data_IF_172603285939
#
_entry.id   IF_172603285939
#
_cell.length_a   1.000
_cell.length_b   1.000
_cell.length_c   1.000
_cell.angle_alpha   90.00
_cell.angle_beta   90.00
_cell.angle_gamma   90.00
#
_symmetry.space_group_name_H-M   'P 1'
#
loop_
_entity.id
_entity.type
_entity.pdbx_description
1 polymer ?
#
# COMPACT_ATOMS: atom_id res chain seq x y z
N UNK A 1 -23.65 -11.02 -28.91
CA UNK A 1 -23.79 -9.63 -27.65
C UNK A 1 -23.32 -8.21 -28.49
N UNK A 2 -24.52 -7.52 -28.41
CA UNK A 2 -24.32 -6.10 -28.45
C UNK A 2 -23.55 -5.68 -27.60
N UNK A 3 -22.26 -4.67 -28.56
CA UNK A 3 -21.69 -3.47 -27.47
C UNK A 3 -22.83 -2.59 -26.68
N UNK A 4 -23.77 -1.86 -26.98
CA UNK A 4 -24.84 -1.23 -26.29
C UNK A 4 -25.42 -1.91 -25.55
N UNK A 5 -25.31 -3.14 -24.72
CA UNK A 5 -26.17 -4.02 -23.68
C UNK A 5 -25.18 -4.25 -22.55
N UNK A 6 -23.93 -4.16 -22.90
CA UNK A 6 -22.42 -4.12 -22.02
C UNK A 6 -22.82 -3.64 -20.59
N UNK A 7 -23.57 -4.25 -19.33
CA UNK A 7 -23.54 -3.22 -18.12
C UNK A 7 -22.34 -3.35 -17.56
N UNK A 8 -21.62 -2.43 -16.45
CA UNK A 8 -20.60 -2.20 -15.68
C UNK A 8 -20.20 -3.83 -14.95
N UNK A 9 -21.10 -4.22 -14.41
CA UNK A 9 -21.18 -5.74 -14.26
C UNK A 9 -20.76 -6.91 -14.95
N UNK A 10 -21.53 -6.80 -16.32
CA UNK A 10 -20.43 -7.85 -17.22
C UNK A 10 -19.38 -7.36 -17.55
N UNK A 11 -18.53 -6.11 -17.65
CA UNK A 11 -17.43 -5.84 -17.43
C UNK A 11 -16.32 -5.76 -16.46
N UNK A 12 -16.81 -6.32 -15.26
CA UNK A 12 -15.96 -6.94 -14.42
C UNK A 12 -15.69 -8.48 -14.54
N UNK A 13 -16.23 -9.55 -15.18
CA UNK A 13 -16.25 -10.64 -15.93
C UNK A 13 -14.94 -10.64 -17.10
N UNK A 14 -14.53 -9.76 -17.57
CA UNK A 14 -13.44 -9.16 -18.63
C UNK A 14 -12.52 -8.73 -17.73
N UNK A 15 -12.81 -8.08 -16.51
CA UNK A 15 -11.30 -7.00 -16.35
C UNK A 15 -10.03 -7.53 -16.37
N UNK A 16 -9.62 -8.91 -15.73
CA UNK A 16 -8.67 -9.45 -15.45
C UNK A 16 -7.94 -10.00 -16.96
N UNK A 17 -9.07 -10.02 -18.00
CA UNK A 17 -8.74 -10.59 -20.01
C UNK A 17 -8.19 -8.80 -20.57
N UNK A 18 -8.66 -8.11 -20.29
CA UNK A 18 -8.59 -6.58 -20.84
C UNK A 18 -7.86 -5.73 -20.09
N UNK A 19 -6.19 -5.63 -20.38
CA UNK A 19 -5.91 -4.81 -19.78
C UNK A 19 -6.28 -2.97 -19.19
N UNK A 20 -6.93 -2.40 -20.72
CA UNK A 20 -6.86 -1.47 -20.79
C UNK A 20 -8.22 -1.15 -19.61
N UNK A 21 -9.10 -2.50 -19.26
CA UNK A 21 -10.25 -2.47 -17.77
C UNK A 21 -9.42 -2.18 -16.64
N UNK A 22 -8.10 -3.10 -16.67
CA UNK A 22 -7.57 -3.09 -15.43
C UNK A 22 -9.19 -3.71 -14.04
N UNK A 23 -8.35 -2.53 -13.03
CA UNK A 23 -9.32 -2.84 -11.91
C UNK A 23 -10.93 -1.85 -12.35
N UNK A 24 -10.84 -1.55 -12.79
CA UNK A 24 -12.29 -0.31 -13.25
C UNK A 24 -13.00 -0.64 -12.73
N UNK A 25 -13.59 -1.83 -13.43
CA UNK A 25 -15.14 -2.32 -13.07
C UNK A 25 -15.09 -2.54 -11.91
N UNK A 26 -14.24 -3.30 -11.07
CA UNK A 26 -14.58 -3.32 -9.51
C UNK A 26 -14.44 -2.09 -8.64
N UNK A 27 -13.25 -1.51 -8.79
CA UNK A 27 -13.44 -0.43 -8.64
C UNK A 27 -14.82 0.57 -8.27
N UNK A 28 -15.30 0.47 -9.61
CA UNK A 28 -16.71 1.31 -9.43
C UNK A 28 -17.59 0.77 -9.13
N UNK A 29 -17.83 -0.70 -8.86
CA UNK A 29 -18.71 -1.46 -8.29
C UNK A 29 -18.73 -1.88 -6.83
N UNK A 30 -17.64 -1.37 -6.36
CA UNK A 30 -17.85 -1.49 -4.90
C UNK A 30 -18.92 -0.43 -4.24
N UNK A 31 -19.12 -1.81 -2.81
CA UNK A 31 -20.71 -1.48 -2.38
C UNK A 31 -20.68 -0.50 -0.99
N UNK A 32 -19.17 -1.26 -0.30
CA UNK A 32 -18.76 -0.96 1.11
C UNK A 32 -17.43 -0.59 1.45
N UNK A 33 -16.56 -0.29 2.42
CA UNK A 33 -15.74 -0.23 2.82
C UNK A 33 -14.77 -1.67 2.54
N UNK A 34 -15.46 -2.86 2.81
CA UNK A 34 -13.98 -4.01 2.32
C UNK A 34 -13.97 -4.50 1.11
N UNK A 35 -14.58 -4.15 0.09
CA UNK A 35 -14.86 -4.46 -1.08
C UNK A 35 -13.64 -3.22 -1.78
N UNK A 36 -14.24 -1.74 -1.39
CA UNK A 36 -12.98 -0.95 -1.52
C UNK A 36 -11.83 -1.24 -1.53
N UNK A 37 -11.69 -1.90 -0.15
CA UNK A 37 -10.58 -1.74 0.15
C UNK A 37 -9.43 -3.52 -0.16
N UNK A 38 -10.15 -4.20 -1.00
CA UNK A 38 -9.85 -5.35 -1.75
C UNK A 38 -9.48 -4.45 -3.22
N UNK A 39 -9.89 -4.19 -3.27
CA UNK A 39 -9.85 -3.49 -4.61
C UNK A 39 -8.61 -2.06 -4.64
N UNK A 40 -8.33 -1.54 -3.41
CA UNK A 40 -7.42 -0.37 -3.30
C UNK A 40 -6.03 -1.09 -3.07
N UNK A 41 -6.06 -2.55 -2.61
CA UNK A 41 -5.20 -3.34 -2.33
C UNK A 41 -4.31 -3.88 -3.64
N UNK A 42 -5.24 -4.40 -4.19
CA UNK A 42 -4.81 -4.84 -5.71
C UNK A 42 -4.48 -3.73 -6.73
N UNK A 43 -4.98 -2.33 -6.29
CA UNK A 43 -4.44 -1.44 -7.34
C UNK A 43 -2.97 -1.36 -6.28
N UNK A 44 -2.66 -1.45 -5.73
CA UNK A 44 -1.87 -0.64 -4.76
C UNK A 44 -0.61 -1.75 -4.98
N UNK A 45 -0.92 -2.92 -5.19
CA UNK A 45 0.17 -4.53 -5.51
C UNK A 45 0.47 -4.70 -7.34
N UNK A 46 -0.63 -3.78 -7.75
CA UNK A 46 0.16 -3.54 -9.19
C UNK A 46 0.90 -2.34 -9.24
N UNK A 47 1.06 -1.16 -8.44
CA UNK A 47 1.69 0.10 -8.59
C UNK A 47 2.99 -0.50 -8.11
N UNK A 48 2.89 -1.43 -6.77
CA UNK A 48 4.55 -1.66 -6.60
C UNK A 48 5.01 -2.90 -7.49
N UNK A 49 4.38 -3.58 -8.26
CA UNK A 49 4.66 -4.44 -9.26
C UNK A 49 5.54 -3.55 -10.29
N UNK A 50 4.81 -2.53 -10.74
CA UNK A 50 5.42 -2.05 -11.61
C UNK A 50 6.62 -0.95 -10.94
N UNK A 51 6.84 -0.46 -9.95
CA UNK A 51 8.16 0.28 -9.49
C UNK A 51 9.03 -0.39 -9.25
N UNK A 52 8.54 -2.11 -9.15
CA UNK A 52 9.80 -2.93 -8.87
C UNK A 52 10.73 -3.46 -10.43
N UNK A 53 9.85 -3.26 -11.36
CA UNK A 53 10.22 -3.27 -12.75
C UNK A 53 11.66 -2.84 -13.04
N UNK A 54 11.75 -1.97 -12.97
CA UNK A 54 13.14 -0.94 -12.62
C UNK A 54 13.61 -0.29 -11.58
N UNK A 55 14.31 -0.95 -10.78
CA UNK A 55 14.69 -0.49 -9.41
C UNK A 55 15.76 0.48 -9.89
N UNK A 56 16.40 0.20 -11.00
CA UNK A 56 17.93 0.97 -11.11
C UNK A 56 17.50 2.95 -11.15
N UNK A 57 16.61 2.85 -11.69
CA UNK A 57 16.28 4.31 -11.74
C UNK A 57 15.82 4.82 -10.67
N UNK A 58 15.74 3.93 -9.38
CA UNK A 58 14.93 4.44 -7.72
C UNK A 58 15.86 4.35 -6.93
N UNK A 59 17.30 4.75 -6.94
CA UNK A 59 18.01 4.36 -6.26
C UNK A 59 17.97 5.46 -5.18
N UNK A 60 18.30 6.39 -6.30
CA UNK A 60 18.51 7.70 -5.48
C UNK A 60 16.84 8.68 -4.93
N UNK A 61 15.99 8.03 -5.28
CA UNK A 61 14.80 8.45 -5.13
C UNK A 61 14.49 8.71 -3.50
N UNK A 62 14.26 9.72 -2.79
CA UNK A 62 13.69 9.96 -1.41
C UNK A 62 12.28 9.14 -1.27
N UNK A 63 11.52 9.14 -0.12
CA UNK A 63 10.88 8.50 0.61
C UNK A 63 9.42 9.57 -0.21
N UNK A 64 9.29 10.63 0.03
CA UNK A 64 8.54 11.53 -0.41
C UNK A 64 8.52 11.11 -2.51
N UNK A 65 9.42 11.13 -2.52
CA UNK A 65 8.90 11.14 -4.28
C UNK A 65 8.47 9.74 -4.73
N UNK A 66 9.33 8.52 -3.54
CA UNK A 66 8.43 7.09 -3.88
C UNK A 66 7.25 7.09 -3.41
N UNK A 67 6.66 7.73 -2.48
CA UNK A 67 4.99 7.82 -1.97
C UNK A 67 4.72 8.56 -3.02
N UNK A 68 4.77 9.70 -3.52
CA UNK A 68 4.77 10.51 -4.76
C UNK A 68 3.82 9.43 -5.97
N UNK A 69 4.58 8.77 -6.06
CA UNK A 69 4.47 7.86 -7.72
C UNK A 69 3.49 6.83 -7.41
N UNK A 70 3.39 6.51 -6.25
CA UNK A 70 2.26 5.73 -5.28
C UNK A 70 0.83 6.63 -5.51
N UNK A 71 0.97 7.72 -5.38
CA UNK A 71 -0.23 8.68 -5.69
C UNK A 71 -0.68 9.22 -6.64
N UNK A 72 0.29 9.28 -7.16
CA UNK A 72 -0.03 9.72 -8.91
C UNK A 72 -0.57 8.72 -9.74
N UNK A 73 0.09 7.00 -9.30
CA UNK A 73 -0.46 6.32 -10.20
C UNK A 73 -1.90 5.64 -9.59
N UNK A 74 -2.18 6.21 -8.16
CA UNK A 74 -3.39 5.88 -8.06
C UNK A 74 -4.51 6.85 -7.92
N UNK A 75 -4.26 8.00 -8.17
CA UNK A 75 -4.69 9.19 -8.71
C UNK A 75 -5.73 8.93 -10.65
N UNK A 76 -4.39 8.58 -11.33
CA UNK A 76 -4.44 8.52 -12.65
C UNK A 76 -5.82 6.81 -13.03
N UNK A 77 -5.22 6.11 -11.28
CA UNK A 77 -6.74 4.86 -11.64
C UNK A 77 -8.04 5.34 -11.19
N UNK A 78 -8.04 6.63 -10.80
CA UNK A 78 -9.55 7.23 -10.58
C UNK A 78 -9.66 7.52 -8.72
N UNK A 79 -8.79 6.97 -8.42
CA UNK A 79 -8.58 7.46 -6.52
C UNK A 79 -8.63 8.64 -6.03
N UNK A 80 -9.68 9.24 -4.94
CA UNK A 80 -9.36 10.30 -4.31
C UNK A 80 -8.38 10.56 -3.66
N UNK A 81 -6.86 10.25 -3.93
CA UNK A 81 -5.76 9.87 -2.90
C UNK A 81 -4.72 11.34 -3.20
N UNK A 82 -4.25 11.36 -1.62
CA UNK A 82 -4.10 12.99 -1.43
C UNK A 82 -2.68 12.37 -0.20
N UNK A 83 -1.57 13.56 -0.15
CA UNK A 83 -0.85 13.39 1.49
C UNK A 83 -1.60 14.45 2.17
N UNK A 84 -2.30 13.92 3.43
CA UNK A 84 -2.33 15.08 4.41
C UNK A 84 -1.29 15.99 4.79
N UNK A 85 -1.38 17.03 5.01
CA UNK A 85 -1.26 18.33 5.14
C UNK A 85 -1.66 18.75 6.14
N UNK A 86 -1.97 18.12 7.65
CA UNK A 86 -2.66 18.76 8.95
C UNK A 86 -1.88 18.67 10.01
N UNK A 87 -1.34 19.57 10.74
CA UNK A 87 -1.02 20.22 12.04
C UNK A 87 -1.04 19.23 12.96
N UNK A 88 0.03 18.63 12.66
CA UNK A 88 -0.02 16.82 13.65
C UNK A 88 0.80 15.85 13.20
N UNK A 89 1.19 16.04 11.88
CA UNK A 89 2.35 15.30 11.15
C UNK A 89 1.92 15.38 10.06
N UNK A 90 2.51 14.60 8.42
CA UNK A 90 2.09 14.22 6.93
C UNK A 90 1.90 12.68 7.34
N UNK A 91 0.26 12.42 6.92
CA UNK A 91 0.14 11.16 6.47
C UNK A 91 0.38 10.82 4.92
N UNK A 92 1.15 9.70 4.54
CA UNK A 92 1.96 9.64 3.64
C UNK A 92 0.99 9.57 2.31
N UNK A 93 -0.33 9.02 2.36
CA UNK A 93 -1.17 8.39 1.46
C UNK A 93 -2.57 8.64 2.54
N UNK A 94 -3.10 9.32 1.70
CA UNK A 94 -4.91 9.49 2.35
C UNK A 94 -5.46 8.53 1.07
N UNK A 95 -6.47 8.34 1.21
CA UNK A 95 -7.43 7.63 0.02
C UNK A 95 -8.61 7.70 0.39
N UNK A 96 -9.58 8.10 -0.36
CA UNK A 96 -10.78 8.68 0.05
C UNK A 96 -11.77 8.18 -0.70
N UNK A 97 -13.30 7.94 -0.04
CA UNK A 97 -13.75 7.55 -1.06
C UNK A 97 -15.63 7.47 -0.70
N UNK A 98 -16.57 8.07 -1.19
CA UNK A 98 -17.48 7.99 -1.01
C UNK A 98 -18.28 6.67 -1.37
N UNK A 99 -19.14 6.10 -1.00
CA UNK A 99 -19.79 5.12 -0.87
C UNK A 99 -21.14 4.99 0.06
N UNK A 100 -22.25 5.15 -0.98
CA UNK A 100 -24.21 5.31 -0.51
C UNK A 100 -23.92 6.71 0.86
N UNK A 101 -23.58 7.93 0.40
CA UNK A 101 -23.64 8.66 1.43
C UNK A 101 -22.33 8.66 2.45
N UNK A 102 -21.60 7.77 2.78
CA UNK A 102 -20.55 7.42 3.48
C UNK A 102 -19.26 7.59 3.48
N UNK A 103 -18.82 7.98 4.22
CA UNK A 103 -16.97 8.49 3.94
C UNK A 103 -16.31 7.77 4.32
N UNK A 104 -15.68 6.44 3.08
CA UNK A 104 -14.74 5.69 3.69
C UNK A 104 -13.26 6.12 3.15
N UNK A 105 -11.91 5.81 4.21
CA UNK A 105 -10.60 6.76 4.72
C UNK A 105 -10.05 5.23 4.68
N UNK A 106 -9.13 5.58 3.15
CA UNK A 106 -8.22 4.33 4.16
C UNK A 106 -6.19 5.09 4.64
N UNK A 107 -5.53 4.39 5.41
CA UNK A 107 -4.46 5.59 5.75
C UNK A 107 -3.14 4.56 5.38
N UNK A 108 -1.94 5.54 4.51
CA UNK A 108 -0.91 4.52 4.27
C UNK A 108 0.20 5.38 4.98
N UNK A 109 1.13 4.75 5.16
CA UNK A 109 2.44 5.19 6.11
C UNK A 109 3.32 4.84 5.11
N UNK A 110 4.23 5.20 4.45
CA UNK A 110 5.19 4.93 3.97
C UNK A 110 6.92 5.43 4.94
N UNK A 111 7.80 4.41 4.45
CA UNK A 111 9.32 4.42 4.99
C UNK A 111 10.23 3.67 4.34
N UNK A 112 11.05 4.27 3.92
CA UNK A 112 12.31 4.12 2.77
C UNK A 112 13.38 3.23 4.13
N UNK A 113 13.00 2.28 4.46
CA UNK A 113 14.80 1.54 5.06
C UNK A 113 15.81 0.97 4.94
N UNK A 114 16.50 1.73 5.53
CA UNK A 114 18.09 1.95 5.73
C UNK A 114 18.79 1.12 6.80
N UNK A 115 18.21 1.27 8.30
CA UNK A 115 18.86 0.51 9.63
C UNK A 115 18.00 0.01 10.50
N UNK A 116 16.88 0.63 11.08
CA UNK A 116 16.71 1.13 11.70
C UNK A 116 15.16 0.39 12.08
N UNK A 117 14.56 -0.37 12.50
CA UNK A 117 13.33 -0.50 12.80
C UNK A 117 12.62 0.35 13.78
N UNK A 118 13.07 1.17 14.41
CA UNK A 118 12.64 2.35 15.30
C UNK A 118 11.78 3.28 14.49
N UNK A 119 11.99 3.57 13.03
CA UNK A 119 11.55 4.29 11.86
C UNK A 119 10.67 3.66 11.87
N UNK A 120 10.37 2.29 11.42
CA UNK A 120 8.95 1.65 11.07
C UNK A 120 7.81 1.77 11.72
N UNK A 121 8.45 1.57 13.34
CA UNK A 121 7.55 1.11 14.67
C UNK A 121 7.41 2.97 14.83
N UNK A 122 7.70 4.42 14.51
CA UNK A 122 7.57 5.27 14.40
C UNK A 122 6.01 5.49 13.17
N UNK A 123 6.31 4.75 11.79
CA UNK A 123 5.18 5.09 11.48
C UNK A 123 4.21 4.41 11.19
N UNK A 124 4.39 3.25 12.02
CA UNK A 124 3.31 2.40 12.97
C UNK A 124 2.53 3.05 13.64
N UNK A 125 2.64 3.27 14.92
CA UNK A 125 2.70 4.52 15.33
C UNK A 125 1.69 5.90 15.26
N UNK A 126 2.15 6.26 13.98
CA UNK A 126 1.80 7.68 13.35
C UNK A 126 0.45 7.32 13.25
N UNK A 127 0.40 5.99 12.01
CA UNK A 127 -0.48 5.41 11.49
C UNK A 127 -1.87 5.21 12.30
N UNK A 128 -1.57 4.57 13.59
CA UNK A 128 -2.07 3.87 14.37
C UNK A 128 -2.48 4.94 15.43
N UNK A 129 -1.86 5.52 15.83
CA UNK A 129 -2.25 6.34 16.79
C UNK A 129 -3.04 7.90 16.84
N UNK A 130 -2.47 8.18 15.66
CA UNK A 130 -2.67 9.65 15.30
C UNK A 130 -4.09 9.79 14.61
N UNK A 131 -4.15 8.97 13.09
CA UNK A 131 -4.93 9.65 11.76
C UNK A 131 -5.79 8.66 11.94
N UNK A 132 -6.01 7.08 12.89
CA UNK A 132 -7.30 6.81 12.34
C UNK A 132 -8.11 6.61 13.33
N UNK A 133 -8.95 7.10 13.45
CA UNK A 133 -10.17 7.47 14.15
C UNK A 133 -10.89 5.73 14.76
N UNK A 134 -10.92 4.74 14.02
CA UNK A 134 -11.04 3.62 14.21
C UNK A 134 -12.45 3.37 14.34
N UNK A 135 -13.23 4.40 13.39
CA UNK A 135 -14.82 4.05 12.82
C UNK A 135 -14.62 3.59 12.14
N UNK A 136 -16.45 3.01 11.42
CA UNK A 136 -16.97 1.76 10.72
C UNK A 136 -16.40 1.62 9.18
N UNK A 137 -16.14 2.74 8.91
CA UNK A 137 -15.39 3.37 7.70
C UNK A 137 -13.82 3.55 7.74
N UNK A 138 -13.17 3.19 8.72
CA UNK A 138 -11.93 3.26 8.90
C UNK A 138 -10.87 2.63 9.97
N UNK A 139 -10.86 1.09 9.26
CA UNK A 139 -10.66 -0.26 10.05
C UNK A 139 -9.54 -0.53 9.78
N UNK A 140 -8.84 -0.29 8.54
CA UNK A 140 -7.95 -0.62 7.76
C UNK A 140 -6.36 0.71 7.10
N UNK A 141 -5.27 -0.05 7.55
CA UNK A 141 -4.32 0.92 7.28
C UNK A 141 -3.04 0.24 6.44
N UNK A 142 -2.20 1.09 5.91
CA UNK A 142 -1.10 0.30 5.25
C UNK A 142 0.64 0.67 5.66
N UNK A 143 1.59 -0.01 5.69
CA UNK A 143 2.75 0.27 6.36
C UNK A 143 3.37 0.15 4.83
N UNK A 144 3.88 0.97 3.83
CA UNK A 144 4.97 0.53 2.49
C UNK A 144 6.15 0.89 3.34
N UNK A 145 6.85 -0.30 2.72
CA UNK A 145 8.10 -0.32 3.07
C UNK A 145 9.07 -0.13 2.03
N UNK A 146 9.85 0.70 1.40
CA UNK A 146 10.81 0.39 0.31
C UNK A 146 12.41 0.06 0.77
N UNK A 147 13.18 -0.88 -0.23
CA UNK A 147 14.24 -1.55 0.49
C UNK A 147 14.71 -1.75 -0.07
N UNK A 148 16.18 -1.21 -1.02
CA UNK A 148 16.66 -0.61 -1.49
C UNK A 148 18.15 -2.16 -1.31
N UNK A 149 17.88 -2.94 -0.72
CA UNK A 149 19.23 -4.06 0.41
C UNK A 149 18.47 -5.23 -0.26
N UNK A 150 19.37 -6.36 -0.67
CA UNK A 150 19.08 -7.86 -0.34
C UNK A 150 18.32 -7.98 0.65
N UNK A 151 17.82 -9.25 0.24
CA UNK A 151 16.86 -9.96 1.36
C UNK A 151 15.85 -9.60 2.27
N UNK A 152 14.94 -8.71 1.10
CA UNK A 152 13.33 -8.39 1.71
C UNK A 152 12.64 -8.91 2.76
N UNK A 153 12.86 -10.55 2.31
CA UNK A 153 11.77 -11.45 3.14
C UNK A 153 12.46 -11.87 4.68
N UNK A 154 13.99 -11.56 4.62
CA UNK A 154 14.59 -11.57 6.39
C UNK A 154 14.14 -10.49 6.92
N UNK A 155 14.32 -9.16 6.12
CA UNK A 155 14.19 -7.60 6.52
C UNK A 155 12.52 -7.91 6.88
N UNK A 156 11.41 -8.01 6.17
CA UNK A 156 10.43 -8.08 6.62
C UNK A 156 9.70 -9.05 7.84
N UNK A 157 10.12 -10.34 7.95
CA UNK A 157 10.46 -11.32 8.97
C UNK A 157 10.90 -10.52 10.57
N UNK A 158 12.60 -9.97 10.47
CA UNK A 158 12.62 -9.42 11.58
C UNK A 158 11.32 -8.27 11.66
N UNK A 159 11.24 -7.51 10.75
CA UNK A 159 9.82 -6.22 10.91
C UNK A 159 8.74 -6.79 11.76
N UNK A 160 8.37 -8.25 11.54
CA UNK A 160 7.30 -8.81 12.23
C UNK A 160 7.46 -9.23 13.54
N UNK A 161 9.00 -9.17 13.81
CA UNK A 161 9.52 -10.13 15.23
C UNK A 161 9.32 -8.78 16.03
N UNK A 162 9.70 -7.73 15.55
CA UNK A 162 9.98 -6.41 16.00
C UNK A 162 8.64 -5.79 16.48
N UNK A 163 7.88 -5.44 15.41
CA UNK A 163 6.31 -5.19 16.25
C UNK A 163 5.64 -5.59 16.76
N UNK A 164 6.08 -7.16 16.61
CA UNK A 164 5.67 -8.28 17.84
C UNK A 164 6.24 -7.71 19.49
N UNK A 165 7.72 -7.56 19.37
CA UNK A 165 7.56 -7.36 20.64
C UNK A 165 7.49 -5.92 21.71
N UNK A 166 7.20 -4.44 20.52
CA UNK A 166 6.88 -3.17 20.75
C UNK A 166 5.38 -3.37 20.86
N UNK A 167 4.69 -3.94 20.18
CA UNK A 167 3.48 -3.35 20.38
C UNK A 167 2.35 -4.77 21.02
N UNK A 168 1.13 -4.59 21.23
CA UNK A 168 -0.26 -5.34 21.75
C UNK A 168 -0.48 -6.33 20.63
N UNK A 169 0.17 -7.13 19.52
CA UNK A 169 -0.52 -7.46 17.92
C UNK A 169 -1.30 -8.59 18.57
N UNK A 170 -2.79 -8.48 18.41
CA UNK A 170 -3.85 -9.69 18.66
C UNK A 170 -3.47 -10.74 18.02
N UNK A 171 -3.18 -11.14 16.37
CA UNK A 171 -2.38 -12.18 15.88
C UNK A 171 -2.10 -11.44 14.57
N UNK A 172 -1.60 -12.03 13.64
CA UNK A 172 -1.04 -12.23 12.28
C UNK A 172 -1.64 -12.85 11.60
N UNK A 173 -1.20 -12.26 9.78
CA UNK A 173 -1.92 -13.39 8.98
C UNK A 173 -0.79 -12.64 7.42
N UNK A 174 -1.00 -14.35 6.92
CA UNK A 174 0.09 -14.30 5.61
C UNK A 174 -0.81 -13.32 4.64
N UNK A 175 -0.04 -12.50 4.00
CA UNK A 175 -0.96 -12.08 2.66
C UNK A 175 -0.77 -12.88 1.51
N UNK A 176 -1.91 -13.14 0.75
CA UNK A 176 -2.22 -14.64 0.06
C UNK A 176 -1.33 -13.96 -1.42
N UNK A 177 -1.59 -13.05 -1.68
CA UNK A 177 -1.41 -12.34 -3.08
C UNK A 177 0.93 -12.40 -3.16
N UNK A 178 1.00 -12.19 -1.82
CA UNK A 178 1.98 -11.50 -1.66
C UNK A 178 2.95 -12.02 -1.00
N UNK A 179 3.49 -12.88 -0.66
CA UNK A 179 4.78 -13.67 0.05
C UNK A 179 5.96 -12.65 1.31
N UNK A 180 6.00 -11.73 0.95
CA UNK A 180 6.77 -10.80 2.13
C UNK A 180 5.74 -10.01 2.80
N UNK A 181 4.39 -10.00 1.85
CA UNK A 181 3.44 -8.79 2.90
C UNK A 181 2.82 -9.71 4.04
N UNK A 182 2.59 -9.06 4.92
CA UNK A 182 1.78 -9.64 6.09
C UNK A 182 0.71 -8.92 6.74
N UNK A 183 -0.58 -9.24 7.24
CA UNK A 183 -1.06 -8.37 7.86
C UNK A 183 -1.06 -8.28 9.43
N UNK A 184 -1.21 -7.50 10.56
CA UNK A 184 -1.19 -7.31 11.89
C UNK A 184 -2.68 -6.54 12.24
N UNK A 185 -3.13 -7.05 13.22
CA UNK A 185 -4.44 -6.86 14.25
C UNK A 185 -4.15 -6.62 15.47
N UNK A 186 -4.73 -5.16 15.54
CA UNK A 186 -4.20 -4.23 16.85
C UNK A 186 -5.73 -4.01 17.67
N UNK A 187 -6.01 -3.83 18.69
CA UNK A 187 -6.96 -3.18 19.35
C UNK A 187 -7.12 -1.38 18.72
N UNK A 188 -7.64 -0.86 17.97
CA UNK A 188 -7.88 0.52 18.33
C UNK A 188 -7.61 1.61 19.37
N UNK A 189 -6.32 1.99 19.94
CA UNK A 189 -6.16 3.00 21.16
C UNK A 189 -7.97 3.49 21.49
N UNK A 190 -8.41 4.34 20.59
CA UNK A 190 -9.08 5.32 20.54
C UNK A 190 -11.02 4.58 20.78
N UNK A 191 -11.12 3.81 19.57
CA UNK A 191 -12.46 2.97 19.52
C UNK A 191 -12.69 1.42 20.34
N UNK A 192 -11.80 0.72 20.55
CA UNK A 192 -11.26 -0.51 20.88
C UNK A 192 -11.86 -1.27 19.74
N UNK A 193 -11.89 -0.87 18.58
CA UNK A 193 -12.47 -1.62 17.80
C UNK A 193 -11.24 -2.33 16.91
N UNK A 194 -11.57 -3.31 16.45
CA UNK A 194 -10.04 -4.59 15.68
C UNK A 194 -9.70 -3.63 14.06
N UNK A 195 -8.25 -3.20 14.21
CA UNK A 195 -7.69 -2.67 13.26
C UNK A 195 -7.14 -3.34 12.32
N UNK A 196 -7.10 -3.38 11.17
CA UNK A 196 -6.21 -4.16 10.53
C UNK A 196 -4.80 -3.86 9.51
N UNK A 197 -4.40 -3.66 9.65
CA UNK A 197 -2.77 -2.85 9.49
C UNK A 197 -1.67 -4.24 8.07
N UNK A 198 -2.32 -4.15 7.16
CA UNK A 198 -1.11 -4.30 5.95
C UNK A 198 0.12 -4.05 5.75
N UNK A 199 1.02 -4.57 5.97
CA UNK A 199 2.47 -4.50 6.17
C UNK A 199 3.13 -4.98 4.48
N UNK A 200 3.74 -3.84 3.73
CA UNK A 200 3.54 -3.84 2.04
C UNK A 200 5.57 -3.58 1.85
N UNK A 201 6.15 -4.80 1.54
CA UNK A 201 7.45 -4.21 1.16
C UNK A 201 7.77 -3.99 -0.62
N UNK A 202 8.10 -2.95 -0.76
CA UNK A 202 8.67 -2.46 -2.16
C UNK A 202 10.20 -3.08 -2.36
N UNK A 203 10.39 -4.14 -3.27
CA UNK A 203 11.90 -4.06 -3.16
C UNK A 203 12.43 -3.50 -4.30
N UNK A 204 13.54 -2.86 -4.12
CA UNK A 204 14.22 -1.77 -4.93
C UNK A 204 15.69 -1.96 -4.96
N UNK A 205 15.83 -3.22 -4.81
CA UNK A 205 17.15 -3.79 -4.25
C UNK A 205 18.05 -3.68 -6.07
N UNK A 206 18.78 -3.01 -6.33
CA UNK A 206 19.82 -3.05 -7.46
C UNK A 206 21.04 -3.26 -7.93
N UNK A 207 21.67 -4.58 -8.38
CA UNK A 207 22.96 -4.79 -8.14
C UNK A 207 22.81 -5.74 -9.29
N UNK A 208 23.17 -5.00 -10.58
CA UNK A 208 23.25 -5.77 -11.97
C UNK A 208 24.59 -6.66 -11.43
N UNK A 209 24.74 -7.54 -12.32
CA UNK A 209 25.87 -8.16 -12.02
C UNK A 209 26.54 -8.64 -13.42
N UNK A 210 25.61 -8.06 -14.55
CA UNK A 210 26.17 -8.25 -15.83
C UNK A 210 27.35 -6.58 -16.82
N UNK A 211 27.52 -6.53 -17.31
CA UNK A 211 28.11 -5.91 -18.15
C UNK A 211 27.05 -4.57 -18.28
N UNK A 212 26.43 -5.05 -19.09
CA UNK A 212 25.72 -3.72 -19.61
C UNK A 212 24.58 -2.85 -18.55
N UNK A 213 24.30 -4.02 -17.22
CA UNK A 213 23.67 -3.45 -15.96
C UNK A 213 24.36 -2.57 -15.03
N UNK A 214 26.03 -2.82 -15.33
CA UNK A 214 26.83 -2.19 -14.38
C UNK A 214 26.94 -0.94 -15.03
N UNK A 215 26.97 -0.55 -16.43
CA UNK A 215 27.02 0.75 -16.92
C UNK A 215 25.83 1.49 -16.81
N UNK A 216 24.78 1.20 -17.08
CA UNK A 216 23.07 1.66 -16.50
C UNK A 216 23.67 2.47 -14.64
N UNK A 217 23.94 1.70 -14.13
CA UNK A 217 23.79 1.62 -12.10
C UNK A 217 25.27 3.07 -12.52
N UNK A 218 26.21 3.35 -12.96
CA UNK A 218 27.31 4.45 -13.19
C UNK A 218 26.00 5.31 -13.80
N UNK A 219 25.35 5.88 -14.41
CA UNK A 219 24.53 6.85 -14.73
C UNK A 219 23.30 7.10 -14.29
N UNK A 220 23.02 6.82 -13.16
CA UNK A 220 21.56 6.75 -12.37
C UNK A 220 22.11 7.48 -11.64
#
# INVERSE_FOLDING_TARGET
>A
MNLSDLSLSKCRDFEDFIPALGNFPSRVLARNYDEFIECLYKDVDTIVGIMQEDPGVRQNDSEDRLSSEILASLRSMGYQAERDATVGGHCDLVIRRKIDGSQCIWLGEAKKFSSSYVHLLEGFHQLFTRYSTGDDNQTEGGIIIYYLKKDTRTMMQKWKDKLNEAVDVKRFECCPKKTNAFYSFHEHPRSGLLFKVRHIPVNLHFDPQDKSGKKSQRNS
#
